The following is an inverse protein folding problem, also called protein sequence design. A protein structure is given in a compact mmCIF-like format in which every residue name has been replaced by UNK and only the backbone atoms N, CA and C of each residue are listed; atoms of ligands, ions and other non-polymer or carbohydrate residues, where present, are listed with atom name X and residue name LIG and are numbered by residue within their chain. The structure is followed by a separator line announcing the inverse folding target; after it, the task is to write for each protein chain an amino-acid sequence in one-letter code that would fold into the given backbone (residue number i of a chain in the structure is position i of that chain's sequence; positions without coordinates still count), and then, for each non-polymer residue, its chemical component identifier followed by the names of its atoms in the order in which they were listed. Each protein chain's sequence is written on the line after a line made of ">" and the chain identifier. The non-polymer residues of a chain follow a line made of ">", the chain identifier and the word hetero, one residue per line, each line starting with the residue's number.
data_IF_569036367883
#
_entry.id   IF_569036367883
#
_cell.length_a   1.000
_cell.length_b   1.000
_cell.length_c   1.000
_cell.angle_alpha   90.00
_cell.angle_beta   90.00
_cell.angle_gamma   90.00
#
_symmetry.space_group_name_H-M   'P 1'
#
loop_
_entity.id
_entity.type
_entity.pdbx_description
1 polymer ?
#
# COMPACT_ATOMS: atom_id res chain seq x y z
N UNK A 1 3.81 -3.73 -25.59
CA UNK A 1 3.91 -3.74 -24.57
C UNK A 1 5.43 -2.92 -23.68
N UNK A 2 4.59 -1.72 -22.18
CA UNK A 2 5.34 -1.16 -21.99
C UNK A 2 6.11 -1.50 -20.82
N UNK A 3 7.32 -1.07 -20.62
CA UNK A 3 8.64 -2.02 -19.62
C UNK A 3 7.95 -0.94 -18.07
N UNK A 4 8.09 -2.20 -17.45
CA UNK A 4 7.49 -1.77 -15.99
C UNK A 4 9.40 -1.42 -15.51
N UNK A 5 8.79 -0.05 -15.03
CA UNK A 5 9.99 0.70 -14.38
C UNK A 5 10.18 -0.03 -12.86
N UNK A 6 10.76 -0.69 -12.50
CA UNK A 6 10.79 -1.72 -11.10
C UNK A 6 11.71 -0.32 -10.27
N UNK A 7 11.03 0.30 -9.43
CA UNK A 7 12.11 1.22 -8.10
C UNK A 7 13.07 0.41 -7.74
N UNK A 8 14.51 0.68 -8.06
CA UNK A 8 15.36 0.07 -7.23
C UNK A 8 15.64 0.38 -5.68
N UNK A 9 14.29 0.24 -4.80
CA UNK A 9 14.52 0.10 -3.84
C UNK A 9 13.14 -0.83 -3.25
N UNK A 10 13.15 -2.04 -2.28
CA UNK A 10 12.53 -2.71 -2.15
C UNK A 10 10.93 -2.08 -1.29
N UNK A 11 9.86 -2.19 -1.31
CA UNK A 11 9.38 -1.76 -1.29
C UNK A 11 8.70 -1.61 0.12
N UNK A 12 8.19 -0.20 0.67
CA UNK A 12 8.21 -0.61 2.25
C UNK A 12 6.64 -1.13 2.44
N UNK A 13 6.40 -1.82 3.27
CA UNK A 13 5.44 -2.72 4.37
C UNK A 13 5.07 -2.18 5.70
N UNK A 14 3.53 -1.60 5.13
CA UNK A 14 3.03 -1.13 6.43
C UNK A 14 1.36 -2.08 6.94
N UNK A 15 1.51 -2.41 8.30
CA UNK A 15 0.65 -3.32 8.65
C UNK A 15 0.06 -2.55 10.05
N UNK A 16 -1.41 -2.40 9.92
CA UNK A 16 -2.48 -2.26 10.80
C UNK A 16 -3.17 -3.41 11.35
N UNK A 17 -3.43 -3.20 12.66
CA UNK A 17 -4.79 -3.88 12.80
C UNK A 17 -5.97 -3.68 12.54
N UNK A 18 -6.40 -2.57 12.99
CA UNK A 18 -7.40 -1.25 12.22
C UNK A 18 -7.12 -0.68 11.26
N UNK A 19 -8.08 0.17 10.28
CA UNK A 19 -7.96 1.02 8.96
C UNK A 19 -7.58 2.19 9.88
N UNK A 20 -8.19 2.83 11.53
CA UNK A 20 -7.70 3.94 11.74
C UNK A 20 -6.18 3.82 11.97
N UNK A 21 -5.58 2.92 12.48
CA UNK A 21 -3.94 2.84 12.29
C UNK A 21 -3.16 3.78 11.43
N UNK A 22 -3.94 2.87 10.32
CA UNK A 22 -2.79 3.15 8.60
C UNK A 22 -3.95 4.11 8.05
N UNK A 23 -4.56 4.52 8.02
CA UNK A 23 -5.52 5.61 7.48
C UNK A 23 -4.92 6.94 6.88
N UNK A 24 -3.81 7.19 8.12
CA UNK A 24 -3.12 8.39 7.85
C UNK A 24 -2.21 8.21 6.81
N UNK A 25 -1.56 6.91 7.08
CA UNK A 25 -0.80 6.46 5.72
C UNK A 25 -1.21 6.35 4.59
N UNK A 26 -2.15 5.84 4.09
CA UNK A 26 -3.47 5.99 2.64
C UNK A 26 -3.21 7.10 1.93
N UNK A 27 -3.70 8.58 2.85
CA UNK A 27 -3.69 9.77 2.92
C UNK A 27 -2.34 10.41 1.88
N UNK A 28 -1.28 9.28 2.48
CA UNK A 28 0.11 9.51 1.47
C UNK A 28 0.42 9.46 0.76
N UNK A 29 -0.48 7.67 0.23
CA UNK A 29 0.22 7.24 -1.15
C UNK A 29 -0.75 8.02 -2.44
N UNK A 30 0.37 8.18 -3.26
CA UNK A 30 0.39 8.88 -4.41
C UNK A 30 -0.49 7.24 -5.17
N UNK A 31 -1.16 7.71 -5.91
CA UNK A 31 -1.87 6.56 -6.94
C UNK A 31 -2.49 5.20 -6.68
N UNK A 32 -2.47 5.53 -5.67
CA UNK A 32 -3.29 4.30 -4.32
C UNK A 32 -3.95 3.49 -4.90
N UNK A 33 -3.83 2.47 -4.90
CA UNK A 33 -5.11 1.32 -5.49
C UNK A 33 -5.33 0.06 -4.28
N UNK A 34 -6.61 -0.08 -3.91
CA UNK A 34 -6.84 -1.13 -2.92
C UNK A 34 -7.46 -2.38 -3.98
N UNK A 35 -7.08 -3.41 -3.16
CA UNK A 35 -7.53 -4.93 -3.34
C UNK A 35 -7.39 -5.76 -2.34
N UNK A 36 -9.17 -6.15 -1.92
CA UNK A 36 -9.36 -7.41 -1.22
C UNK A 36 -8.51 -8.65 -1.85
N UNK A 37 -8.40 -9.14 -0.57
CA UNK A 37 -7.73 -10.74 0.12
C UNK A 37 -8.18 -11.15 1.10
N UNK A 38 -9.20 -12.22 1.11
CA UNK A 38 -9.58 -12.59 2.32
C UNK A 38 -10.29 -11.88 3.33
N UNK A 39 -9.79 -11.98 4.15
CA UNK A 39 -10.29 -10.94 5.70
C UNK A 39 -8.93 -9.61 5.66
N UNK A 40 -8.40 -9.56 4.66
CA UNK A 40 -7.81 -8.33 4.26
C UNK A 40 -7.59 -7.43 3.79
N UNK A 41 -7.78 -6.26 3.80
CA UNK A 41 -7.46 -4.97 1.98
C UNK A 41 -6.29 -4.62 2.52
N UNK A 42 -5.56 -4.75 1.12
CA UNK A 42 -4.46 -4.34 0.71
C UNK A 42 -4.62 -3.04 0.07
N UNK A 43 -3.85 -2.04 0.15
CA UNK A 43 -3.64 -0.64 -0.52
C UNK A 43 -1.91 -0.85 -1.30
N UNK A 44 -2.06 -0.30 -2.45
CA UNK A 44 -0.59 -0.11 -3.07
C UNK A 44 -0.47 0.99 -3.68
N UNK A 45 0.52 1.60 -3.71
CA UNK A 45 1.00 3.07 -4.21
C UNK A 45 2.62 3.47 -4.36
N UNK A 46 2.70 4.78 -4.35
CA UNK A 46 4.37 5.33 -4.13
C UNK A 46 4.22 6.17 -3.24
N UNK A 47 4.91 5.98 -2.15
CA UNK A 47 5.68 7.31 -0.76
C UNK A 47 6.95 7.83 -1.47
N UNK A 48 6.72 9.03 -1.80
CA UNK A 48 8.00 9.30 -2.25
C UNK A 48 8.40 8.80 -3.60
N UNK A 49 9.81 8.33 -3.45
CA UNK A 49 10.67 7.56 -4.86
C UNK A 49 10.60 5.70 -4.47
N UNK A 50 9.97 5.51 -3.69
CA UNK A 50 9.49 3.80 -3.28
C UNK A 50 7.62 3.51 -2.95
N UNK A 51 7.82 2.38 -3.63
CA UNK A 51 6.88 1.43 -3.56
C UNK A 51 6.03 1.67 -2.19
N UNK A 52 4.93 1.58 -1.71
CA UNK A 52 4.45 1.31 -0.38
C UNK A 52 3.54 0.35 -0.64
N UNK A 53 2.92 -0.89 0.34
CA UNK A 53 1.68 -1.19 0.49
C UNK A 53 1.31 -1.14 2.07
N UNK A 54 -0.16 -1.16 1.69
CA UNK A 54 -0.73 -0.91 3.03
C UNK A 54 -1.31 -2.61 3.53
N UNK A 55 -1.30 -3.10 4.56
CA UNK A 55 -2.58 -4.27 4.56
C UNK A 55 -3.04 -4.00 6.29
N UNK A 56 -4.12 -3.92 6.64
CA UNK A 56 -5.34 -4.41 7.58
C UNK A 56 -6.58 -4.98 7.34
N UNK A 57 -6.79 -6.04 8.57
CA UNK A 57 -7.45 -6.78 8.88
C UNK A 57 -9.52 -5.49 8.47
N UNK A 58 -10.04 -6.52 7.67
CA UNK A 58 -11.19 -6.03 7.50
C UNK A 58 -11.78 -7.05 8.60
N UNK A 59 -13.20 -6.25 9.70
CA UNK A 59 -13.89 -7.11 10.81
C UNK A 59 -14.72 -8.55 9.87
#
# INVERSE_FOLDING_TARGET
>A
MRPVSASRHSPIGILGAMPEETEPFLETLEGSQSQPEGRFRFHRGTYGDREAIECYELP
#
